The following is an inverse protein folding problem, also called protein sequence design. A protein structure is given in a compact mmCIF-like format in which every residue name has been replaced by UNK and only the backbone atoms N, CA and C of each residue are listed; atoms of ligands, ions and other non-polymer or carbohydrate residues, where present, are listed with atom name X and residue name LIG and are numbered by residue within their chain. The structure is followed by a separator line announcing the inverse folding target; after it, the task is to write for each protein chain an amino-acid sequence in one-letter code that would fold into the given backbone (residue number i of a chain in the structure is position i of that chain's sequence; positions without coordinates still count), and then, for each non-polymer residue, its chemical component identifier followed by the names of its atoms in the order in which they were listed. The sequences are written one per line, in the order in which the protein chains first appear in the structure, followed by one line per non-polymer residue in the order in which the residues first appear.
data_IF_776763391397
#
_entry.id   IF_776763391397
#
_cell.length_a   1.000
_cell.length_b   1.000
_cell.length_c   1.000
_cell.angle_alpha   90.00
_cell.angle_beta   90.00
_cell.angle_gamma   90.00
#
_symmetry.space_group_name_H-M   'P 1'
#
loop_
_entity.id
_entity.type
_entity.pdbx_description
1 polymer ?
#
# COMPACT_ATOMS: atom_id res chain seq x y z
N UNK A 1 3.50 15.95 4.91
CA UNK A 1 2.04 16.57 4.71
C UNK A 1 0.89 16.11 4.51
N UNK A 2 -0.33 15.98 4.73
CA UNK A 2 -1.59 15.23 4.54
C UNK A 2 -1.63 13.90 5.33
N UNK A 3 -2.72 13.31 5.09
CA UNK A 3 -2.85 11.95 6.10
C UNK A 3 -2.38 10.70 5.25
N UNK A 4 -1.50 10.01 5.42
CA UNK A 4 -1.27 8.99 4.76
C UNK A 4 -2.10 7.75 4.37
N UNK A 5 -1.91 6.80 3.63
CA UNK A 5 -2.77 5.43 3.89
C UNK A 5 -2.94 4.46 5.13
N UNK A 6 -3.85 4.30 5.34
CA UNK A 6 -4.12 3.67 7.08
C UNK A 6 -4.15 2.53 6.62
N UNK A 7 -3.37 1.52 7.38
CA UNK A 7 -3.17 0.39 6.85
C UNK A 7 -3.88 -0.94 8.29
N UNK A 8 -5.00 -1.33 7.86
CA UNK A 8 -5.55 -2.15 9.23
C UNK A 8 -5.20 -3.86 8.99
N UNK A 9 -4.69 -3.90 10.56
CA UNK A 9 -4.15 -4.81 10.62
C UNK A 9 -4.26 -6.36 10.51
N UNK A 10 -6.04 -6.57 10.76
CA UNK A 10 -6.85 -7.58 10.14
C UNK A 10 -6.66 -7.67 8.75
N UNK A 11 -6.18 -7.23 7.87
CA UNK A 11 -6.01 -6.92 6.04
C UNK A 11 -4.87 -7.09 5.87
N UNK A 12 -3.99 -8.11 5.54
CA UNK A 12 -2.73 -8.27 5.95
C UNK A 12 -2.62 -8.48 4.24
N UNK A 13 -3.73 -8.93 3.51
CA UNK A 13 -3.07 -8.92 2.06
C UNK A 13 -3.82 -7.54 1.52
N UNK A 14 -2.51 -6.87 0.56
CA UNK A 14 -2.79 -5.06 0.28
C UNK A 14 -2.35 -5.30 -1.41
N UNK A 15 -3.70 -4.74 -1.77
CA UNK A 15 -3.34 -5.12 -3.38
C UNK A 15 -3.49 -3.51 -3.76
N UNK A 16 -2.48 -3.44 -4.50
CA UNK A 16 -2.14 -1.74 -4.48
C UNK A 16 -1.96 -1.15 -6.45
N UNK A 17 -2.70 -0.22 -6.42
CA UNK A 17 -2.55 -0.19 -7.68
C UNK A 17 -2.23 1.50 -8.42
N UNK A 18 -1.19 1.04 -8.94
CA UNK A 18 -0.40 2.44 -9.48
C UNK A 18 -1.01 2.88 -10.78
N UNK A 19 -1.24 3.89 -11.39
CA UNK A 19 -1.42 4.33 -12.98
C UNK A 19 -0.49 5.80 -13.31
N UNK A 20 0.42 5.83 -13.95
CA UNK A 20 0.87 7.07 -14.16
C UNK A 20 2.47 7.37 -13.06
N UNK A 21 1.29 8.92 -13.18
CA UNK A 21 2.53 9.39 -11.53
C UNK A 21 2.59 8.80 -10.84
N UNK A 22 1.36 8.53 -10.57
CA UNK A 22 0.71 7.63 -9.12
C UNK A 22 1.30 6.18 -9.14
N UNK A 23 2.16 5.27 -10.01
CA UNK A 23 3.03 4.44 -9.44
C UNK A 23 4.09 4.59 -8.08
N UNK A 24 4.77 5.86 -8.75
CA UNK A 24 5.50 6.09 -7.05
C UNK A 24 4.94 5.73 -5.74
N UNK A 25 4.39 6.81 -5.33
CA UNK A 25 3.31 6.27 -4.00
C UNK A 25 3.03 5.30 -4.07
N UNK A 26 2.65 3.98 -4.73
CA UNK A 26 2.32 2.78 -4.81
C UNK A 26 4.15 1.90 -4.69
N UNK A 27 4.90 2.22 -5.01
CA UNK A 27 6.37 1.62 -4.51
C UNK A 27 6.45 1.63 -3.54
N UNK A 28 6.49 3.20 -2.91
CA UNK A 28 6.72 3.44 -1.62
C UNK A 28 5.67 2.74 -0.55
N UNK A 29 4.92 2.22 -0.76
CA UNK A 29 3.64 1.76 0.38
C UNK A 29 4.68 0.34 0.06
N UNK A 30 4.02 -0.17 -0.93
CA UNK A 30 4.89 -1.78 -1.05
C UNK A 30 6.11 -1.83 -0.25
N UNK A 31 7.11 -1.02 -0.29
CA UNK A 31 8.22 -1.56 0.50
C UNK A 31 8.12 -1.05 1.79
N UNK A 32 7.57 0.10 1.86
CA UNK A 32 7.06 0.01 3.35
C UNK A 32 6.43 -0.84 4.18
N UNK A 33 5.55 -1.62 3.38
CA UNK A 33 4.95 -2.76 4.09
C UNK A 33 5.71 -4.04 4.30
N UNK A 34 6.49 -4.60 3.30
CA UNK A 34 7.77 -4.79 3.38
C UNK A 34 8.65 -4.89 4.83
N UNK A 35 9.04 -3.75 4.67
CA UNK A 35 9.68 -3.11 5.69
C UNK A 35 9.44 -3.34 7.25
N UNK A 36 7.82 -3.07 7.21
CA UNK A 36 7.55 -3.36 8.67
C UNK A 36 7.06 -4.81 8.94
N UNK A 37 7.04 -5.65 8.30
CA UNK A 37 6.33 -7.32 8.23
C UNK A 37 7.72 -7.73 8.44
N UNK A 38 9.32 -7.44 7.98
CA UNK A 38 10.68 -7.94 8.22
C UNK A 38 10.81 -7.31 9.59
N UNK A 39 10.51 -5.89 10.05
CA UNK A 39 11.15 -5.65 11.68
C UNK A 39 10.11 -6.15 12.48
N UNK A 40 8.93 -6.92 12.65
CA UNK A 40 8.05 -7.76 13.48
C UNK A 40 8.55 -8.98 13.22
N UNK A 41 8.77 -9.82 12.23
CA UNK A 41 9.42 -10.89 11.88
C UNK A 41 11.11 -11.10 12.95
N UNK A 42 11.56 -9.59 13.07
CA UNK A 42 12.91 -9.76 13.78
C UNK A 42 12.68 -10.00 15.04
N UNK A 43 11.56 -8.52 15.97
CA UNK A 43 11.76 -8.43 17.05
C UNK A 43 10.85 -9.44 17.91
N UNK A 44 10.17 -10.66 17.30
CA UNK A 44 9.70 -11.69 17.55
C UNK A 44 10.08 -12.89 17.25
N UNK A 45 11.82 -12.50 17.39
CA UNK A 45 12.91 -13.79 17.13
C UNK A 45 14.36 -13.09 17.55
N UNK A 46 14.20 -12.97 19.07
CA UNK A 46 15.76 -12.30 19.50
C UNK A 46 17.09 -13.18 19.47
N UNK A 47 16.79 -14.52 18.78
CA UNK A 47 17.86 -15.10 18.51
C UNK A 47 19.38 -15.36 18.05
N UNK A 48 19.07 -14.08 16.96
CA UNK A 48 19.53 -14.34 16.04
C UNK A 48 20.81 -13.13 15.85
N UNK A 49 21.10 -12.26 16.99
CA UNK A 49 21.72 -11.30 17.33
C UNK A 49 22.61 -11.87 18.68
N UNK A 50 23.39 -12.76 18.06
CA UNK A 50 25.02 -13.25 18.90
C UNK A 50 26.12 -12.71 17.67
N UNK A 51 26.50 -11.76 17.43
CA UNK A 51 28.27 -11.16 17.40
C UNK A 51 28.80 -10.25 18.25
N UNK A 52 28.81 -11.13 19.19
CA UNK A 52 30.06 -10.88 20.44
C UNK A 52 31.16 -9.84 19.66
N UNK A 53 30.70 -8.44 19.78
CA UNK A 53 32.26 -7.83 20.41
C UNK A 53 32.24 -7.76 22.16
N UNK A 54 33.59 -7.85 22.72
CA UNK A 54 33.59 -7.60 23.91
C UNK A 54 33.44 -6.22 24.28
N UNK A 55 32.59 -6.20 25.29
CA UNK A 55 33.01 -4.43 26.12
C UNK A 55 33.39 -4.58 27.07
N UNK A 56 34.40 -4.20 27.67
CA UNK A 56 35.39 -4.19 28.62
C UNK A 56 34.62 -3.57 29.49
N UNK A 57 34.44 -3.84 30.69
CA UNK A 57 33.76 -3.61 31.85
C UNK A 57 34.34 -2.20 32.32
N UNK A 58 33.55 -1.07 32.71
CA UNK A 58 33.60 -0.24 34.10
C UNK A 58 32.11 0.12 34.50
N UNK A 59 32.10 -0.73 36.02
CA UNK A 59 30.79 0.01 36.59
C UNK A 59 29.90 1.33 36.32
N UNK A 60 28.39 1.59 36.97
CA UNK A 60 28.34 1.86 37.98
C UNK A 60 26.75 1.51 37.79
N UNK A 61 26.42 0.17 38.84
CA UNK A 61 25.23 0.18 39.33
C UNK A 61 24.70 1.64 40.27
N UNK A 62 23.40 1.66 39.88
CA UNK A 62 22.26 2.08 40.35
C UNK A 62 22.00 3.84 40.38
N UNK A 63 21.06 3.30 39.30
CA UNK A 63 19.96 4.47 39.05
C UNK A 63 18.45 3.50 38.48
N UNK A 64 17.38 3.02 39.36
CA UNK A 64 16.46 3.67 39.17
C UNK A 64 15.51 2.24 38.63
N UNK A 65 15.54 0.84 38.98
CA UNK A 65 14.70 0.15 39.71
C UNK A 65 13.27 0.43 39.65
N UNK A 66 12.42 1.51 39.06
CA UNK A 66 11.94 2.33 39.65
C UNK A 66 10.89 2.87 38.08
N UNK A 67 11.02 2.22 37.24
CA UNK A 67 9.99 1.99 36.16
C UNK A 67 9.18 0.72 35.57
N UNK A 68 9.62 0.20 37.10
CA UNK A 68 8.57 -1.59 36.65
C UNK A 68 7.21 -1.78 37.30
N UNK A 69 6.25 -0.64 37.60
CA UNK A 69 5.30 -1.00 38.18
C UNK A 69 4.25 -0.13 37.22
N UNK A 70 4.14 0.11 35.92
CA UNK A 70 3.00 0.72 36.03
C UNK A 70 2.86 0.40 33.74
N UNK A 71 2.73 -0.66 33.92
CA UNK A 71 2.12 -1.23 32.47
C UNK A 71 1.53 -2.44 32.46
N UNK A 72 0.04 -1.96 32.73
CA UNK A 72 -0.91 -2.80 32.85
C UNK A 72 -0.78 -3.94 31.51
N UNK A 73 -1.37 -5.53 31.83
CA UNK A 73 -1.03 -6.33 31.12
C UNK A 73 -1.51 -6.21 29.25
N UNK A 74 -0.65 -5.39 28.74
CA UNK A 74 -0.82 -5.54 27.11
C UNK A 74 -1.04 -6.79 26.77
N UNK A 75 -2.03 -7.38 26.45
CA UNK A 75 -2.52 -8.26 25.13
C UNK A 75 -1.14 -8.38 23.91
N UNK A 76 -0.38 -9.85 23.91
CA UNK A 76 0.52 -9.30 22.92
C UNK A 76 -0.49 -9.18 21.23
N UNK A 77 -0.41 -7.38 20.54
CA UNK A 77 -0.92 -7.25 19.59
C UNK A 77 0.38 -8.16 18.69
N UNK A 78 0.13 -9.10 18.10
CA UNK A 78 0.98 -9.58 17.26
C UNK A 78 0.94 -9.20 15.30
N UNK A 79 2.00 -8.10 15.17
CA UNK A 79 1.64 -6.70 14.02
C UNK A 79 1.58 -8.37 12.81
N UNK A 80 0.34 -8.28 11.98
CA UNK A 80 0.39 -9.27 10.85
C UNK A 80 1.67 -8.47 9.92
N UNK A 81 2.26 -9.54 9.23
CA UNK A 81 2.86 -9.16 8.22
C UNK A 81 2.11 -8.94 7.07
N UNK A 82 2.13 -7.79 6.74
CA UNK A 82 1.57 -7.80 5.46
C UNK A 82 2.41 -8.19 3.52
N UNK A 83 1.27 -8.24 2.82
CA UNK A 83 1.65 -8.83 1.68
C UNK A 83 1.39 -8.16 0.36
N UNK A 84 2.21 -7.49 0.14
CA UNK A 84 1.82 -6.45 -0.80
C UNK A 84 1.75 -7.11 -2.64
N UNK A 85 0.48 -6.89 -2.94
CA UNK A 85 0.62 -7.16 -4.94
C UNK A 85 0.96 -5.81 -5.42
N UNK A 86 1.74 -5.38 -6.26
CA UNK A 86 1.84 -4.30 -6.82
C UNK A 86 1.41 -4.45 -8.40
N UNK A 87 -0.14 -3.46 -8.94
CA UNK A 87 -0.25 -3.56 -9.91
C UNK A 87 -0.07 -2.18 -10.62
N UNK A 88 0.52 -1.77 -11.71
CA UNK A 88 0.97 -0.98 -12.36
C UNK A 88 0.62 -1.01 -13.77
N UNK A 89 -0.29 0.47 -14.24
CA UNK A 89 -0.67 0.83 -15.24
C UNK A 89 -0.02 1.71 -15.97
N UNK A 90 0.12 2.32 -17.26
CA UNK A 90 0.61 3.40 -18.21
C UNK A 90 0.40 3.27 -19.73
N UNK A 91 -0.02 4.25 -20.07
CA UNK A 91 -0.12 4.13 -21.48
C UNK A 91 1.01 5.21 -22.27
N UNK A 92 2.02 5.39 -21.05
CA UNK A 92 3.80 5.82 -22.07
C UNK A 92 4.90 4.45 -21.21
N UNK A 93 5.89 4.40 -21.80
CA UNK A 93 6.77 3.56 -21.34
C UNK A 93 7.39 3.70 -19.85
N UNK A 94 7.06 2.49 -18.97
CA UNK A 94 7.51 2.19 -17.88
C UNK A 94 9.04 3.42 -17.10
N UNK A 95 9.04 3.77 -16.39
CA UNK A 95 10.23 4.67 -16.11
C UNK A 95 11.40 4.05 -15.42
N UNK A 96 11.21 3.16 -15.10
CA UNK A 96 12.03 1.80 -14.14
C UNK A 96 12.54 0.58 -15.07
N UNK A 97 13.67 -0.04 -14.59
CA UNK A 97 14.07 -1.41 -14.68
C UNK A 97 12.98 -2.32 -14.84
N UNK A 98 12.65 -3.50 -16.31
CA UNK A 98 11.77 -4.05 -16.63
C UNK A 98 12.49 -5.27 -16.26
N UNK A 99 11.67 -6.17 -15.31
CA UNK A 99 12.04 -7.94 -15.57
C UNK A 99 10.96 -8.95 -15.76
N UNK A 100 11.07 -10.09 -16.47
CA UNK A 100 10.53 -11.38 -16.55
C UNK A 100 10.04 -11.68 -15.02
N UNK A 101 9.27 -11.78 -14.24
CA UNK A 101 8.83 -12.17 -13.06
C UNK A 101 9.12 -13.54 -12.48
N UNK A 102 9.66 -13.81 -11.68
CA UNK A 102 9.68 -15.35 -10.73
C UNK A 102 8.79 -15.42 -9.98
N UNK A 103 8.32 -14.14 -9.12
CA UNK A 103 7.41 -14.63 -7.89
C UNK A 103 5.83 -14.97 -8.70
N UNK A 104 5.42 -16.00 -8.09
CA UNK A 104 4.09 -16.33 -8.80
C UNK A 104 3.04 -15.47 -8.22
N UNK A 105 1.94 -15.46 -9.07
CA UNK A 105 1.20 -14.08 -8.89
C UNK A 105 -0.05 -15.60 -9.74
N UNK A 106 -1.30 -15.79 -9.41
CA UNK A 106 -2.03 -16.17 -10.24
C UNK A 106 -3.42 -15.05 -11.09
N UNK A 107 -2.64 -15.06 -12.36
CA UNK A 107 -2.57 -14.32 -13.14
C UNK A 107 -2.88 -15.02 -14.98
N UNK A 108 -3.39 -14.54 -15.81
CA UNK A 108 -3.18 -14.91 -17.24
C UNK A 108 -1.55 -15.02 -17.51
N UNK A 109 -1.73 -16.27 -18.59
CA UNK A 109 -0.49 -16.43 -19.16
C UNK A 109 0.20 -15.32 -19.89
N UNK A 110 1.31 -15.13 -19.91
CA UNK A 110 2.50 -13.79 -20.88
C UNK A 110 2.40 -12.76 -19.77
N UNK A 111 1.69 -12.76 -18.64
CA UNK A 111 1.71 -11.64 -17.96
C UNK A 111 2.80 -11.71 -17.06
N UNK A 112 3.99 -11.48 -17.57
CA UNK A 112 5.18 -11.44 -16.84
C UNK A 112 6.35 -10.30 -16.20
N UNK A 113 5.66 -9.33 -17.34
CA UNK A 113 6.51 -8.24 -17.23
C UNK A 113 6.75 -7.28 -15.48
N UNK A 114 7.48 -7.40 -14.96
CA UNK A 114 7.54 -6.85 -13.69
C UNK A 114 8.59 -5.73 -13.39
N UNK A 115 8.46 -4.88 -12.06
CA UNK A 115 9.79 -3.66 -12.16
C UNK A 115 10.74 -4.75 -11.00
N UNK A 116 12.24 -4.69 -12.11
CA UNK A 116 13.16 -5.07 -11.27
C UNK A 116 13.54 -4.73 -9.97
N UNK A 117 13.77 -3.73 -9.27
CA UNK A 117 13.72 -3.60 -8.26
C UNK A 117 12.93 -3.98 -7.27
N UNK A 118 11.55 -4.37 -7.45
CA UNK A 118 10.41 -4.76 -6.66
C UNK A 118 10.47 -6.60 -7.05
N UNK A 119 11.01 -6.91 -7.78
CA UNK A 119 11.47 -8.76 -8.35
C UNK A 119 12.84 -8.57 -7.14
N UNK A 120 13.81 -8.03 -7.33
CA UNK A 120 14.70 -8.35 -6.13
C UNK A 120 14.32 -7.75 -4.69
N UNK A 121 13.57 -7.19 -4.35
CA UNK A 121 12.72 -7.44 -2.99
C UNK A 121 11.92 -8.37 -2.77
N UNK A 122 11.29 -9.14 -3.18
CA UNK A 122 10.42 -10.26 -2.99
C UNK A 122 9.15 -9.65 -3.06
N UNK A 123 8.89 -8.69 -3.77
CA UNK A 123 7.49 -7.88 -3.77
C UNK A 123 7.13 -8.11 -4.96
N UNK A 124 6.19 -9.29 -4.73
CA UNK A 124 5.23 -9.54 -6.31
C UNK A 124 4.66 -8.21 -7.03
N UNK A 125 5.09 -7.90 -8.17
CA UNK A 125 4.43 -6.94 -9.33
C UNK A 125 3.67 -7.43 -10.64
N UNK A 126 3.52 -6.75 -11.24
CA UNK A 126 2.76 -6.38 -12.78
C UNK A 126 2.21 -5.16 -13.46
N UNK A 127 2.50 -5.66 -14.96
CA UNK A 127 2.58 -4.35 -15.38
C UNK A 127 1.00 -4.61 -16.55
N UNK A 128 0.30 -3.86 -16.74
CA UNK A 128 -0.76 -3.23 -17.47
C UNK A 128 -0.48 -2.29 -18.55
N UNK A 129 -0.97 -2.58 -20.05
CA UNK A 129 -0.29 -1.27 -20.95
C UNK A 129 -1.24 -1.58 -22.17
N UNK A 130 -2.28 -0.91 -22.73
CA UNK A 130 -2.85 -1.28 -23.76
C UNK A 130 -1.73 -1.03 -25.58
N UNK A 131 -0.70 -0.87 -25.04
CA UNK A 131 0.45 -0.26 -25.71
C UNK A 131 1.08 -1.43 -25.91
N UNK A 132 0.86 -3.16 -25.75
CA UNK A 132 1.69 -4.30 -26.22
C UNK A 132 3.16 -3.66 -25.38
N UNK A 133 3.26 -3.58 -24.90
CA UNK A 133 4.60 -3.72 -23.81
C UNK A 133 4.87 -5.39 -23.44
N UNK A 134 6.17 -6.05 -24.14
CA UNK A 134 5.95 -7.10 -23.96
C UNK A 134 6.38 -7.71 -22.39
N UNK A 135 5.71 -8.85 -22.23
CA UNK A 135 5.01 -9.31 -20.79
C UNK A 135 4.20 -8.58 -20.10
N UNK A 136 3.63 -7.59 -20.77
CA UNK A 136 2.51 -7.04 -19.82
C UNK A 136 1.14 -6.87 -20.38
N UNK A 137 0.03 -6.93 -18.88
CA UNK A 137 -1.06 -7.25 -19.39
C UNK A 137 -1.87 -6.15 -20.06
N UNK A 138 -2.43 -6.83 -21.77
CA UNK A 138 -3.07 -5.98 -22.63
C UNK A 138 -4.53 -5.38 -21.56
N UNK A 139 -4.47 -4.01 -21.19
CA UNK A 139 -5.72 -3.85 -21.24
C UNK A 139 -5.45 -2.36 -19.52
N UNK A 140 -6.28 -2.27 -18.84
CA UNK A 140 -6.27 -1.62 -17.41
C UNK A 140 -5.66 -2.09 -16.69
N UNK A 141 -4.95 -1.43 -15.40
CA UNK A 141 -4.54 -2.10 -14.46
C UNK A 141 -6.03 -2.46 -13.67
N UNK A 142 -6.73 -1.80 -13.54
CA UNK A 142 -8.51 -2.20 -12.75
C UNK A 142 -8.61 -3.83 -13.48
N UNK A 143 -8.64 -4.52 -14.78
CA UNK A 143 -9.25 -5.24 -15.46
C UNK A 143 -7.94 -6.09 -14.79
N UNK A 144 -6.70 -6.15 -14.36
CA UNK A 144 -5.57 -6.99 -14.50
C UNK A 144 -6.33 -6.98 -13.12
N UNK A 145 -6.28 -6.50 -12.06
CA UNK A 145 -6.64 -6.34 -10.41
C UNK A 145 -7.77 -7.58 -10.41
N UNK A 146 -8.95 -7.24 -11.09
CA UNK A 146 -9.73 -7.61 -11.44
C UNK A 146 -9.85 -9.40 -11.38
N UNK A 147 -8.92 -9.68 -12.50
CA UNK A 147 -8.63 -10.98 -12.59
C UNK A 147 -7.95 -11.77 -11.69
N UNK A 148 -6.97 -10.92 -11.26
CA UNK A 148 -6.28 -11.33 -9.69
C UNK A 148 -7.60 -11.80 -8.71
N UNK A 149 -8.45 -11.03 -8.76
CA UNK A 149 -9.17 -11.27 -7.26
C UNK A 149 -10.27 -12.29 -7.85
N UNK A 150 -10.53 -12.35 -8.85
CA UNK A 150 -11.53 -13.76 -9.65
C UNK A 150 -10.56 -15.10 -9.30
N UNK A 151 -9.18 -15.22 -9.06
CA UNK A 151 -8.96 -16.08 -8.86
C UNK A 151 -8.53 -16.72 -7.30
N UNK A 152 -8.60 -15.61 -6.39
CA UNK A 152 -8.93 -16.11 -5.04
C UNK A 152 -10.40 -16.46 -4.69
N UNK A 153 -9.91 -17.82 -3.55
CA UNK A 153 -11.30 -17.74 -3.13
C UNK A 153 -11.81 -16.65 -2.18
N UNK A 154 -13.37 -16.70 -2.45
CA UNK A 154 -14.69 -15.52 -1.43
C UNK A 154 -13.97 -15.38 -0.32
N UNK A 155 -13.58 -16.72 0.14
CA UNK A 155 -13.31 -16.63 2.25
C UNK A 155 -11.75 -15.12 2.28
N UNK A 156 -11.10 -15.09 1.40
CA UNK A 156 -10.43 -14.35 2.00
C UNK A 156 -10.30 -12.80 1.08
N UNK A 157 -11.40 -12.34 0.60
CA UNK A 157 -11.50 -11.12 0.36
C UNK A 157 -11.67 -10.49 1.74
N UNK A 158 -12.51 -10.85 3.13
CA UNK A 158 -12.17 -10.07 4.00
C UNK A 158 -10.43 -9.77 4.39
N UNK A 159 -9.49 -10.45 4.02
CA UNK A 159 -8.46 -10.39 4.44
C UNK A 159 -7.39 -9.36 3.09
N UNK A 160 -8.21 -9.06 2.37
CA UNK A 160 -7.57 -7.72 1.23
C UNK A 160 -7.95 -6.35 1.50
N UNK A 161 -7.41 -5.45 1.20
CA UNK A 161 -7.25 -4.28 1.29
C UNK A 161 -6.69 -3.31 -0.57
N UNK A 162 -7.62 -2.60 -0.94
CA UNK A 162 -7.09 -1.78 -1.87
C UNK A 162 -7.43 -0.61 -1.67
N UNK A 163 -5.86 0.01 -2.51
CA UNK A 163 -4.85 1.04 -2.45
C UNK A 163 -4.89 1.21 -3.77
N UNK A 164 -5.15 2.68 -4.16
CA UNK A 164 -5.12 3.42 -5.50
C UNK A 164 -4.28 4.41 -5.15
N UNK A 165 -3.18 4.94 -6.36
CA UNK A 165 -2.79 6.53 -6.95
C UNK A 165 -2.52 6.20 -8.43
N UNK A 166 -3.34 7.30 -9.07
CA UNK A 166 -3.45 7.68 -10.25
C UNK A 166 -4.18 8.56 -10.91
N UNK A 167 -4.72 8.44 -11.97
CA UNK A 167 -5.62 9.48 -12.82
C UNK A 167 -6.83 8.89 -12.55
N UNK A 168 -8.01 9.97 -12.21
CA UNK A 168 -9.10 10.16 -12.06
C UNK A 168 -10.19 8.94 -12.25
N UNK A 169 -10.00 8.57 -14.03
CA UNK A 169 -10.86 7.29 -13.83
C UNK A 169 -10.19 6.46 -13.36
N UNK A 170 -8.83 6.12 -14.15
CA UNK A 170 -8.61 4.90 -12.75
C UNK A 170 -8.84 4.48 -11.40
N UNK A 171 -9.03 5.67 -10.46
CA UNK A 171 -9.30 6.07 -9.13
C UNK A 171 -11.28 5.38 -9.21
N UNK A 172 -12.20 6.07 -10.03
CA UNK A 172 -13.21 5.39 -10.67
C UNK A 172 -13.70 3.82 -10.10
N UNK A 173 -12.53 3.96 -11.58
CA UNK A 173 -12.89 2.23 -11.84
C UNK A 173 -12.29 1.12 -10.73
N UNK A 174 -11.44 1.66 -10.15
CA UNK A 174 -10.67 1.32 -9.04
C UNK A 174 -11.88 0.68 -7.99
N UNK A 175 -12.78 2.17 -7.18
CA UNK A 175 -14.04 2.35 -6.38
C UNK A 175 -15.07 1.60 -6.71
N UNK A 176 -15.81 1.54 -7.91
CA UNK A 176 -16.33 0.38 -8.15
C UNK A 176 -15.81 -0.55 -8.38
N UNK A 177 -14.37 -1.27 -8.77
CA UNK A 177 -13.99 -2.78 -8.70
C UNK A 177 -14.15 -3.19 -6.77
N UNK A 178 -13.66 -1.85 -6.18
CA UNK A 178 -13.95 -2.59 -4.63
C UNK A 178 -15.18 -2.68 -4.31
N UNK A 179 -16.18 -2.14 -4.78
CA UNK A 179 -17.66 -2.36 -4.06
C UNK A 179 -18.19 -3.47 -4.63
N UNK A 180 -17.97 -3.89 -6.15
CA UNK A 180 -18.12 -5.37 -6.73
C UNK A 180 -17.34 -6.33 -5.53
N UNK A 181 -16.69 -6.28 -5.14
CA UNK A 181 -15.92 -6.91 -4.23
C UNK A 181 -16.00 -6.97 -2.69
N UNK A 182 -17.00 -5.91 -2.50
CA UNK A 182 -17.05 -5.59 -0.87
C UNK A 182 -15.57 -5.58 -0.40
N UNK A 183 -14.80 -4.71 -1.15
CA UNK A 183 -13.24 -4.53 -0.31
C UNK A 183 -13.21 -3.46 0.25
N UNK A 184 -12.70 -2.77 1.16
CA UNK A 184 -11.95 -1.64 1.86
C UNK A 184 -11.00 -1.20 0.85
N UNK A 185 -11.20 0.25 0.25
CA UNK A 185 -10.66 1.24 -0.83
C UNK A 185 -10.26 2.66 -0.46
N UNK A 186 -9.09 2.31 -0.42
CA UNK A 186 -8.26 4.13 -0.20
C UNK A 186 -7.68 4.44 -1.57
N UNK A 187 -7.97 5.68 -1.91
CA UNK A 187 -7.33 6.44 -2.92
C UNK A 187 -6.80 7.85 -2.66
N UNK A 188 -5.65 8.01 -3.00
CA UNK A 188 -5.09 9.23 -2.65
C UNK A 188 -4.58 10.18 -4.32
N UNK A 189 -5.91 10.62 -3.89
CA UNK A 189 -5.88 12.22 -4.90
C UNK A 189 -5.29 13.17 -5.16
N UNK A 190 -5.04 13.83 -6.61
CA UNK A 190 -4.21 14.38 -6.97
C UNK A 190 -4.58 15.62 -7.50
N UNK A 191 -4.90 16.76 -6.45
CA UNK A 191 -5.26 18.49 -6.85
C UNK A 191 -4.16 19.43 -7.28
N UNK A 192 -5.41 20.59 -7.61
CA UNK A 192 -3.75 21.82 -7.73
C UNK A 192 -4.28 22.31 -6.72
N UNK A 193 -2.40 22.62 -5.82
CA UNK A 193 -2.16 22.87 -4.38
C UNK A 193 -1.51 24.42 -4.89
N UNK A 194 -1.62 25.18 -3.86
CA UNK A 194 -0.92 26.15 -4.14
C UNK A 194 -0.33 26.56 -2.68
N UNK A 195 -0.80 26.64 -1.79
CA UNK A 195 -0.24 26.89 0.02
C UNK A 195 0.23 25.31 0.18
N UNK A 196 -0.38 24.23 0.09
CA UNK A 196 0.41 23.25 0.34
C UNK A 196 -0.20 22.91 2.32
N UNK A 197 -0.55 23.84 2.89
CA UNK A 197 -0.86 23.77 4.45
C UNK A 197 -2.16 23.68 4.62
N UNK A 198 -3.35 23.84 3.82
CA UNK A 198 -4.55 24.29 4.68
C UNK A 198 -5.16 25.65 4.19
N UNK A 199 -4.35 26.55 3.95
CA UNK A 199 -4.65 27.97 4.40
C UNK A 199 -5.57 28.89 3.07
N UNK A 200 -5.13 28.58 1.94
CA UNK A 200 -5.87 28.65 1.09
C UNK A 200 -6.91 28.33 0.69
N UNK A 201 -7.42 26.81 1.05
CA UNK A 201 -8.56 26.30 0.62
C UNK A 201 -8.70 25.35 -1.04
N UNK A 202 -7.55 25.98 -1.96
CA UNK A 202 -7.83 25.53 -3.48
C UNK A 202 -7.55 24.38 -3.78
N UNK A 203 -7.48 23.33 -2.87
CA UNK A 203 -7.28 21.94 -3.16
C UNK A 203 -8.74 20.89 -3.00
N UNK A 204 -9.64 21.53 -2.89
CA UNK A 204 -10.87 21.08 -1.98
C UNK A 204 -11.70 20.14 -2.97
N UNK A 205 -11.93 19.06 -2.18
CA UNK A 205 -12.84 18.22 -3.08
C UNK A 205 -14.12 17.36 -2.34
N UNK A 206 -15.02 17.74 -3.10
CA UNK A 206 -16.09 16.88 -2.16
C UNK A 206 -16.17 15.86 -1.55
N UNK A 207 -16.68 15.30 -0.73
CA UNK A 207 -16.82 14.06 0.45
C UNK A 207 -17.88 13.82 0.83
N UNK A 208 -18.51 12.72 0.75
CA UNK A 208 -19.18 12.09 1.35
C UNK A 208 -19.54 11.71 2.64
N UNK A 209 -20.17 12.45 3.54
CA UNK A 209 -20.07 12.31 5.16
C UNK A 209 -21.20 11.48 6.05
N UNK A 210 -21.77 10.82 6.73
CA UNK A 210 -22.95 10.67 7.43
C UNK A 210 -23.92 11.92 7.63
N UNK A 211 -23.61 13.19 7.54
CA UNK A 211 -24.29 14.24 7.72
C UNK A 211 -23.99 15.19 6.10
N UNK A 212 -23.96 14.52 5.14
CA UNK A 212 -24.48 15.06 4.06
C UNK A 212 -22.71 15.17 2.76
N UNK A 213 -22.84 16.18 2.61
CA UNK A 213 -21.52 16.25 1.54
C UNK A 213 -20.67 17.43 1.87
N UNK A 214 -19.52 17.21 2.20
CA UNK A 214 -18.04 18.04 3.39
C UNK A 214 -17.02 18.67 2.04
N UNK A 215 -16.72 19.88 2.28
CA UNK A 215 -15.63 20.03 1.60
C UNK A 215 -14.13 19.98 2.34
N UNK A 216 -13.48 18.90 1.82
CA UNK A 216 -12.08 18.45 2.43
C UNK A 216 -11.19 18.74 1.69
N UNK A 217 -10.23 19.54 2.13
CA UNK A 217 -8.43 19.93 1.56
C UNK A 217 -7.80 18.94 1.51
N UNK A 218 -7.52 18.27 0.33
CA UNK A 218 -6.55 17.52 -0.05
C UNK A 218 -5.14 17.65 0.72
N UNK A 219 -4.41 18.58 0.75
CA UNK A 219 -3.33 18.83 1.72
C UNK A 219 -3.07 18.70 3.15
N UNK A 220 -4.31 18.72 3.68
CA UNK A 220 -3.83 18.69 5.40
C UNK A 220 -5.14 17.71 5.40
N UNK A 221 -6.31 17.15 4.94
CA UNK A 221 -7.91 16.31 4.89
C UNK A 221 -7.24 14.71 4.35
N UNK A 222 -6.52 15.25 3.26
CA UNK A 222 -6.11 14.23 2.30
C UNK A 222 -4.36 13.57 2.20
N UNK A 223 -4.21 13.61 1.18
CA UNK A 223 -4.59 12.91 0.07
C UNK A 223 -5.21 11.85 0.07
N UNK A 224 -5.32 11.04 1.06
CA UNK A 224 -5.78 9.86 0.85
C UNK A 224 -7.11 9.83 1.26
N UNK A 225 -7.72 9.54 0.63
CA UNK A 225 -9.70 9.22 1.36
C UNK A 225 -9.73 7.44 1.06
N UNK A 226 -11.47 7.21 1.38
CA UNK A 226 -12.30 6.55 1.16
C UNK A 226 -12.85 6.40 -0.20
N UNK A 227 -12.28 5.47 -1.03
CA UNK A 227 -12.63 5.50 -2.21
C UNK A 227 -14.28 5.75 -2.33
N UNK A 228 -14.84 5.02 -1.62
CA UNK A 228 -16.61 5.30 -1.23
C UNK A 228 -16.86 6.61 -0.93
N UNK A 229 -15.95 7.05 -0.36
CA UNK A 229 -16.75 8.79 0.16
C UNK A 229 -16.23 9.60 -0.98
N UNK A 230 -15.60 9.27 -1.95
CA UNK A 230 -15.51 10.46 -2.86
C UNK A 230 -15.94 10.08 -4.19
N UNK A 231 -15.98 8.82 -4.69
CA UNK A 231 -16.58 8.30 -5.86
C UNK A 231 -17.96 7.66 -5.88
N UNK A 232 -18.48 7.07 -5.11
CA UNK A 232 -20.03 6.52 -5.00
C UNK A 232 -21.00 7.25 -4.03
#
# INVERSE_FOLDING_TARGET
MGVPFQVPPDRPRALLLGGGLGIPPMIFLARWLMQKGERVSHATNPSLNNRQQPIDSHEDSDRRELVSAALGQETPFQATAHEPLLLMGSEIPFPFDLCSSRIPVSLPDGVTAAMAPMEALGIPSRLASGRGYPGSFQGFVTELAELWLRTQPSSTYREIALYACGPEPMLRATANLARRYDLPCQVCLEEFMACGVGACAGCVVPVTTPTGVAMKRVCVDGPVFHARDVFL
#
